data_IF_927364932362
#
_entry.id   IF_927364932362
#
_cell.length_a   1.000
_cell.length_b   1.000
_cell.length_c   1.000
_cell.angle_alpha   90.00
_cell.angle_beta   90.00
_cell.angle_gamma   90.00
#
_symmetry.space_group_name_H-M   'P 1'
#
loop_
_entity.id
_entity.type
_entity.pdbx_description
1 polymer ?
#
# COMPACT_ATOMS: atom_id res chain seq x y z
N UNK A 1 12.76 -11.48 0.32
CA UNK A 1 11.28 -11.95 0.80
C UNK A 1 10.52 -10.99 1.24
N UNK A 2 10.63 -9.78 2.08
CA UNK A 2 10.03 -8.41 2.16
C UNK A 2 9.26 -7.89 1.04
N UNK A 3 9.87 -7.94 -0.74
CA UNK A 3 9.24 -7.57 -1.96
C UNK A 3 8.34 -8.43 -2.38
N UNK A 4 8.46 -9.57 -2.22
CA UNK A 4 7.52 -10.73 -2.16
C UNK A 4 6.23 -10.37 -1.32
N UNK A 5 6.67 -10.12 -0.13
CA UNK A 5 5.09 -9.57 0.57
C UNK A 5 4.72 -8.51 0.00
N UNK A 6 5.40 -7.35 0.09
CA UNK A 6 4.72 -5.98 -0.47
C UNK A 6 4.19 -6.19 -1.85
N UNK A 7 4.49 -7.02 -2.86
CA UNK A 7 3.73 -7.58 -3.96
C UNK A 7 1.97 -7.95 -3.39
N UNK A 8 2.31 -9.39 -2.32
CA UNK A 8 1.36 -10.09 -2.08
C UNK A 8 -0.12 -9.76 -1.57
N UNK A 9 0.95 -8.32 -0.70
CA UNK A 9 -0.08 -7.19 -0.04
C UNK A 9 -1.01 -6.44 -0.59
N UNK A 10 -1.13 -6.72 -2.14
CA UNK A 10 -1.66 -5.99 -2.81
C UNK A 10 -2.85 -6.46 -3.02
N UNK A 11 -2.44 -7.88 -3.48
CA UNK A 11 -4.05 -9.20 -3.39
C UNK A 11 -4.90 -9.16 -1.75
N UNK A 12 -4.46 -8.76 -0.67
CA UNK A 12 -4.98 -8.53 0.47
C UNK A 12 -5.77 -7.23 0.35
N UNK A 13 -5.14 -6.57 -0.15
CA UNK A 13 -6.02 -4.57 -0.25
C UNK A 13 -7.08 -4.90 -1.60
N UNK A 14 -6.86 -6.06 -2.38
CA UNK A 14 -8.19 -5.90 -3.47
C UNK A 14 -9.32 -6.71 -3.14
N UNK A 15 -8.93 -8.13 -2.47
CA UNK A 15 -9.81 -9.31 -1.34
C UNK A 15 -10.85 -9.11 -0.07
N UNK A 16 -9.61 -8.06 0.28
CA UNK A 16 -10.86 -7.84 2.11
C UNK A 16 -10.80 -6.36 2.41
N UNK A 17 -12.33 -5.89 2.33
CA UNK A 17 -12.40 -4.44 1.84
C UNK A 17 -12.50 -4.30 4.05
N UNK A 18 -12.22 -4.91 4.61
CA UNK A 18 -11.47 -4.32 5.82
C UNK A 18 -10.11 -4.11 5.80
N UNK A 19 -9.50 -4.74 5.47
CA UNK A 19 -7.85 -4.73 5.16
C UNK A 19 -7.81 -3.57 4.95
N UNK A 20 -8.28 -2.76 3.35
CA UNK A 20 -8.25 -1.88 2.65
C UNK A 20 -8.63 -0.59 3.38
N UNK A 21 -9.82 -0.65 3.85
CA UNK A 21 -10.43 0.58 4.79
C UNK A 21 -9.44 1.00 6.00
N UNK A 22 -8.59 0.04 6.83
CA UNK A 22 -8.00 -0.17 7.82
C UNK A 22 -6.47 0.18 7.15
N UNK A 23 -5.34 0.18 6.38
CA UNK A 23 -5.29 0.31 5.67
C UNK A 23 -5.24 1.73 4.75
N UNK A 24 -6.23 2.30 4.41
CA UNK A 24 -6.53 3.37 4.32
C UNK A 24 -6.68 4.53 5.00
N UNK A 25 -7.04 3.86 6.24
CA UNK A 25 -7.26 5.12 7.99
C UNK A 25 -5.60 5.23 8.40
N UNK A 26 -4.93 4.21 8.14
CA UNK A 26 -3.49 4.43 8.35
C UNK A 26 -2.46 5.42 7.23
N UNK A 27 -2.93 4.94 6.17
CA UNK A 27 -2.45 6.06 5.00
C UNK A 27 -2.71 7.78 5.81
N UNK A 28 -4.26 7.65 6.10
CA UNK A 28 -4.22 9.48 6.43
C UNK A 28 -3.64 9.74 7.36
N UNK A 29 -3.78 8.73 8.18
CA UNK A 29 -2.96 9.02 9.74
C UNK A 29 -1.69 9.49 9.39
N UNK A 30 -0.80 8.52 8.30
CA UNK A 30 0.91 8.72 8.09
C UNK A 30 1.27 10.37 7.23
N UNK A 31 -0.55 10.86 6.54
CA UNK A 31 -0.02 12.08 5.76
C UNK A 31 -0.18 13.28 6.86
N UNK A 32 -1.13 12.76 8.02
CA UNK A 32 -1.81 14.06 8.51
C UNK A 32 -1.05 14.35 10.02
N UNK A 33 0.07 12.84 10.17
CA UNK A 33 0.36 13.15 11.75
C UNK A 33 2.19 12.47 11.23
N UNK A 34 2.82 12.44 10.13
CA UNK A 34 3.45 11.70 9.38
C UNK A 34 3.83 10.18 10.26
N UNK A 35 4.77 9.79 10.81
CA UNK A 35 5.35 8.19 11.05
C UNK A 35 4.43 7.85 12.42
N UNK A 36 4.08 8.98 12.98
CA UNK A 36 3.41 9.22 14.80
C UNK A 36 1.95 8.40 14.22
N UNK A 37 1.69 8.20 12.81
CA UNK A 37 0.26 7.91 12.91
C UNK A 37 0.15 6.52 12.40
N UNK A 38 1.36 6.21 12.34
CA UNK A 38 1.59 4.55 12.58
C UNK A 38 1.22 3.90 13.70
N UNK A 39 0.71 4.17 14.21
CA UNK A 39 0.49 3.18 15.90
C UNK A 39 -0.42 1.90 15.44
N UNK A 40 0.06 1.23 15.42
CA UNK A 40 -0.43 0.06 15.34
C UNK A 40 -0.79 -0.70 16.74
N UNK A 41 -0.80 0.05 17.79
CA UNK A 41 -1.52 -0.30 19.67
C UNK A 41 -2.94 -1.23 19.39
N UNK A 42 -3.38 -1.97 20.27
CA UNK A 42 -4.43 -2.69 19.99
C UNK A 42 -5.92 -1.48 20.07
N UNK A 43 -5.93 -0.48 20.88
CA UNK A 43 -6.45 0.21 21.06
C UNK A 43 -6.74 1.22 19.88
N UNK A 44 -5.42 1.71 19.14
CA UNK A 44 -6.03 2.09 17.74
C UNK A 44 -6.33 1.71 16.46
N UNK A 45 -6.10 -0.02 16.50
CA UNK A 45 -6.72 -0.60 15.83
C UNK A 45 -8.20 -0.85 16.05
N UNK A 46 -8.67 -1.09 17.35
CA UNK A 46 -10.10 -1.54 17.68
C UNK A 46 -11.10 -0.07 17.19
N UNK A 47 -10.10 1.49 17.66
CA UNK A 47 -10.93 1.97 17.38
C UNK A 47 -11.02 2.21 15.98
N UNK A 48 -10.13 1.96 15.27
CA UNK A 48 -10.71 2.45 13.07
C UNK A 48 -11.47 1.27 13.10
N UNK A 49 -11.32 0.00 13.77
CA UNK A 49 -12.19 -1.12 13.13
C UNK A 49 -13.70 -0.55 13.54
N UNK A 50 -14.05 -0.10 14.55
CA UNK A 50 -15.49 0.47 14.93
C UNK A 50 -15.97 1.78 14.55
N UNK A 51 -15.24 2.46 13.80
CA UNK A 51 -15.57 3.53 12.94
C UNK A 51 -15.90 2.80 11.39
N UNK A 52 -15.94 1.53 11.19
CA UNK A 52 -16.03 0.75 9.75
C UNK A 52 -17.70 0.54 10.11
N UNK A 53 -17.94 1.25 8.66
CA UNK A 53 -19.45 0.83 8.44
C UNK A 53 -19.48 0.30 6.82
N UNK A 54 -20.23 -1.07 6.64
CA UNK A 54 -20.77 -1.31 4.92
C UNK A 54 -21.68 -0.32 4.31
N UNK A 55 -21.55 -0.70 3.23
CA UNK A 55 -22.48 0.02 2.19
C UNK A 55 -24.32 -0.09 2.77
N UNK A 56 -24.27 -1.19 3.40
CA UNK A 56 -25.76 -0.98 3.76
C UNK A 56 -25.93 -0.28 5.26
N UNK A 57 -24.94 0.37 5.74
CA UNK A 57 -24.52 0.85 6.80
C UNK A 57 -24.54 0.22 7.94
N UNK A 58 -24.36 -1.51 7.87
CA UNK A 58 -24.05 -1.68 8.95
C UNK A 58 -23.14 -1.61 9.68
N UNK A 59 -22.67 -2.07 11.17
CA UNK A 59 -21.83 -1.75 11.71
C UNK A 59 -20.61 -2.89 11.96
N UNK A 60 -19.28 -3.07 12.18
CA UNK A 60 -18.69 -4.16 12.28
C UNK A 60 -18.71 -4.51 13.64
N UNK A 61 -19.12 -5.95 13.39
CA UNK A 61 -20.08 -6.67 14.76
C UNK A 61 -19.27 -7.38 15.13
N UNK A 62 -17.88 -7.06 15.46
CA UNK A 62 -16.89 -8.75 15.80
C UNK A 62 -16.78 -8.65 17.34
N UNK A 63 -16.95 -9.72 17.73
CA UNK A 63 -16.50 -9.74 19.31
C UNK A 63 -15.10 -9.57 19.89
N UNK A 64 -15.05 -9.20 20.74
CA UNK A 64 -13.57 -8.72 21.08
C UNK A 64 -12.32 -10.03 20.55
N UNK A 65 -12.57 -11.03 20.78
CA UNK A 65 -11.34 -11.52 20.87
C UNK A 65 -11.23 -12.26 19.59
N UNK A 66 -12.15 -11.73 18.37
CA UNK A 66 -12.22 -11.63 16.75
C UNK A 66 -11.28 -10.54 16.82
N UNK A 67 -11.53 -9.15 17.15
CA UNK A 67 -11.11 -7.98 16.98
C UNK A 67 -9.76 -8.12 17.11
N UNK A 68 -9.07 -8.63 18.40
CA UNK A 68 -7.94 -8.98 19.02
C UNK A 68 -6.86 -9.47 17.88
N UNK A 69 -7.36 -10.84 17.48
CA UNK A 69 -6.76 -11.68 16.60
C UNK A 69 -6.35 -11.19 15.10
N UNK A 70 -7.81 -9.78 14.90
CA UNK A 70 -7.61 -9.45 13.78
C UNK A 70 -5.98 -8.55 13.28
N UNK A 71 -5.98 -7.65 14.35
CA UNK A 71 -4.91 -6.69 15.32
C UNK A 71 -3.64 -7.64 15.00
N UNK A 72 -3.97 -8.71 15.89
CA UNK A 72 -2.33 -9.71 15.82
C UNK A 72 -2.10 -9.63 13.81
N UNK A 73 -3.04 -10.66 13.27
CA UNK A 73 -2.53 -10.56 11.77
C UNK A 73 -2.79 -9.27 11.25
N UNK A 74 -3.09 -8.30 11.21
CA UNK A 74 -2.46 -7.22 10.88
C UNK A 74 -0.90 -6.49 10.83
N UNK A 75 -0.50 -6.72 12.12
CA UNK A 75 0.55 -6.85 12.62
C UNK A 75 1.68 -7.62 11.90
N UNK A 76 0.85 -8.76 11.42
CA UNK A 76 2.20 -9.75 11.17
C UNK A 76 2.28 -9.65 9.50
N UNK A 77 1.22 -8.96 8.50
CA UNK A 77 1.24 -8.56 7.59
C UNK A 77 2.61 -7.05 7.33
N UNK A 78 2.25 -6.35 8.48
CA UNK A 78 2.78 -4.63 8.92
C UNK A 78 4.39 -5.20 8.74
N UNK A 79 4.62 -6.51 9.72
CA UNK A 79 6.06 -6.80 9.63
C UNK A 79 6.65 -7.04 8.16
N UNK A 80 5.95 -7.97 7.52
CA UNK A 80 6.29 -8.77 6.45
C UNK A 80 6.58 -7.86 5.37
N UNK A 81 5.88 -6.80 5.09
CA UNK A 81 6.27 -5.44 4.46
C UNK A 81 6.82 -4.80 5.05
N UNK A 82 7.20 -4.88 5.96
CA UNK A 82 8.97 -3.67 6.80
C UNK A 82 8.15 -2.49 7.02
N UNK A 83 7.10 -2.24 7.79
CA UNK A 83 6.36 -1.58 8.12
C UNK A 83 6.30 -1.13 9.66
N UNK A 84 6.50 -2.57 9.99
CA UNK A 84 6.92 -3.15 11.72
C UNK A 84 7.97 -3.45 11.54
N UNK A 85 9.47 -2.98 12.26
CA UNK A 85 10.85 -3.49 12.50
C UNK A 85 11.42 -4.78 13.46
N UNK A 86 10.28 -5.20 13.90
CA UNK A 86 10.13 -5.61 15.29
C UNK A 86 9.30 -6.73 15.09
N UNK A 87 9.29 -7.99 16.48
CA UNK A 87 8.11 -8.90 17.01
C UNK A 87 7.21 -7.94 17.73
N UNK A 88 7.87 -7.21 18.57
CA UNK A 88 7.35 -6.47 19.58
C UNK A 88 7.35 -4.57 19.56
N UNK A 89 7.21 -4.35 18.16
CA UNK A 89 6.88 -2.80 17.70
C UNK A 89 5.54 -3.14 17.26
N UNK A 90 5.21 -1.80 17.99
CA UNK A 90 3.72 -1.34 17.68
C UNK A 90 3.73 0.03 16.94
N UNK A 91 4.64 0.78 16.92
CA UNK A 91 5.08 1.87 16.03
C UNK A 91 5.69 1.99 14.74
N UNK A 92 5.32 2.27 13.99
CA UNK A 92 5.62 1.54 12.50
C UNK A 92 6.39 2.83 12.10
N UNK A 93 6.98 2.50 10.62
CA UNK A 93 8.20 3.21 10.13
C UNK A 93 7.78 2.95 8.81
N UNK A 94 8.14 3.88 7.58
CA UNK A 94 8.25 3.74 6.34
C UNK A 94 8.81 2.85 5.80
N UNK A 95 7.92 1.56 5.04
CA UNK A 95 9.00 0.51 4.50
C UNK A 95 10.01 1.04 3.22
N UNK A 96 11.21 0.32 3.82
CA UNK A 96 11.75 0.80 1.97
C UNK A 96 11.24 -0.09 0.64
N UNK A 97 11.34 0.36 -0.52
CA UNK A 97 10.79 -0.46 -1.56
C UNK A 97 12.25 -0.91 -2.61
N UNK A 98 12.06 -2.40 -2.63
CA UNK A 98 12.82 -2.66 -4.17
C UNK A 98 11.90 -2.25 -5.10
N UNK A 99 12.68 -2.80 -6.28
CA UNK A 99 12.04 -2.35 -7.83
C UNK A 99 11.21 -2.81 -8.09
N UNK A 100 10.43 -4.03 -8.05
CA UNK A 100 9.32 -4.58 -7.74
C UNK A 100 8.48 -4.00 -7.26
N UNK A 101 8.26 -4.13 -5.94
CA UNK A 101 6.82 -3.62 -5.50
C UNK A 101 6.84 -2.71 -5.71
N UNK A 102 7.97 -1.18 -6.14
CA UNK A 102 7.86 0.01 -6.40
C UNK A 102 7.16 -0.19 -8.12
N UNK A 103 7.39 -1.19 -8.99
CA UNK A 103 6.86 -1.17 -10.34
C UNK A 103 5.50 -1.55 -10.11
N UNK A 104 4.97 -2.51 -9.41
CA UNK A 104 3.85 -2.83 -9.00
C UNK A 104 2.96 -1.66 -8.48
N UNK A 105 3.04 -0.90 -7.57
CA UNK A 105 2.90 -0.38 -6.59
C UNK A 105 2.11 0.76 -7.74
N UNK A 106 3.10 1.41 -8.91
CA UNK A 106 2.87 2.16 -9.45
C UNK A 106 1.81 1.74 -10.81
N UNK A 107 1.92 0.95 -11.27
CA UNK A 107 1.46 -0.22 -11.90
C UNK A 107 -0.32 0.10 -11.04
N UNK A 108 -0.33 -0.18 -10.02
CA UNK A 108 -1.66 -0.13 -9.68
C UNK A 108 -2.38 0.90 -9.46
N UNK A 109 -1.53 1.97 -9.11
CA UNK A 109 -1.93 3.54 -9.47
C UNK A 109 -2.34 3.69 -10.90
N UNK A 110 -1.69 3.17 -11.56
CA UNK A 110 -1.93 3.69 -13.19
C UNK A 110 -3.56 2.77 -13.53
N UNK A 111 -3.68 1.70 -13.29
CA UNK A 111 -4.86 0.92 -13.42
C UNK A 111 -5.73 1.58 -13.07
N UNK A 112 -6.21 2.24 -11.34
CA UNK A 112 -6.80 3.03 -11.16
C UNK A 112 -6.87 4.35 -11.57
N UNK A 113 -6.14 5.13 -11.89
CA UNK A 113 -6.28 6.70 -12.22
C UNK A 113 -5.61 7.06 -13.45
N UNK A 114 -5.42 6.19 -14.51
CA UNK A 114 -4.97 6.43 -15.94
C UNK A 114 -3.53 7.49 -15.70
N UNK A 115 -3.36 8.50 -16.70
CA UNK A 115 -3.18 9.67 -16.27
C UNK A 115 -2.90 10.41 -15.32
N UNK A 116 -3.89 10.86 -14.43
CA UNK A 116 -3.50 11.26 -13.26
C UNK A 116 -2.68 10.35 -12.08
N UNK A 117 -2.21 9.18 -12.41
CA UNK A 117 -1.85 8.82 -11.37
C UNK A 117 -0.96 9.56 -9.96
N UNK A 118 0.44 9.56 -10.65
CA UNK A 118 1.70 10.69 -10.30
C UNK A 118 1.02 11.35 -8.94
N UNK A 119 -0.32 12.24 -9.69
CA UNK A 119 -0.71 12.94 -8.41
C UNK A 119 -1.34 12.57 -7.27
N UNK A 120 -2.48 11.20 -7.55
CA UNK A 120 -2.78 10.32 -6.45
C UNK A 120 -2.06 8.65 -7.14
N UNK A 121 -1.09 8.78 -6.16
CA UNK A 121 -0.33 7.80 -6.34
C UNK A 121 -0.68 6.77 -5.08
N UNK A 122 -1.92 5.58 -5.33
CA UNK A 122 -2.82 5.04 -4.52
C UNK A 122 -1.67 3.81 -4.15
N UNK A 123 -0.95 3.05 -5.03
CA UNK A 123 -0.27 1.73 -4.71
C UNK A 123 1.00 2.55 -3.75
N UNK A 124 1.36 3.64 -3.81
CA UNK A 124 2.43 4.00 -3.28
C UNK A 124 2.42 4.20 -1.99
N UNK A 125 0.82 5.08 -1.75
CA UNK A 125 -0.03 5.10 -0.16
C UNK A 125 -0.16 4.40 0.11
N UNK A 126 -0.24 2.87 -0.48
CA UNK A 126 -1.11 1.59 0.16
C UNK A 126 0.51 0.52 0.73
N UNK A 127 1.50 0.99 0.31
CA UNK A 127 2.96 1.11 0.76
C UNK A 127 3.48 2.13 1.81
N UNK A 128 3.10 2.63 2.37
CA UNK A 128 2.73 3.60 3.02
C UNK A 128 4.18 4.71 2.81
N UNK A 129 4.16 5.00 1.48
CA UNK A 129 5.21 5.86 1.19
C UNK A 129 4.87 7.22 1.05
N UNK A 130 4.72 8.55 1.97
CA UNK A 130 4.31 9.52 2.19
C UNK A 130 4.76 10.54 0.96
N UNK A 131 4.50 11.87 0.91
CA UNK A 131 5.14 12.93 -0.32
C UNK A 131 6.27 12.98 -0.60
N UNK A 132 6.88 13.45 0.80
CA UNK A 132 8.21 13.62 0.29
C UNK A 132 9.26 12.93 0.01
N UNK A 133 8.63 11.14 -0.35
CA UNK A 133 9.36 10.62 -1.39
C UNK A 133 9.06 10.21 -2.82
N UNK A 134 7.56 11.06 -3.27
CA UNK A 134 7.16 10.42 -4.08
C UNK A 134 8.75 11.49 -5.65
N UNK A 135 9.28 11.80 -5.41
CA UNK A 135 10.03 12.28 -6.46
C UNK A 135 10.89 11.66 -6.99
N UNK A 136 11.64 11.17 -6.05
CA UNK A 136 12.18 10.16 -5.84
C UNK A 136 11.95 8.56 -6.20
N UNK A 137 10.88 8.44 -5.93
CA UNK A 137 10.09 6.90 -6.62
C UNK A 137 9.88 7.48 -8.01
N UNK A 138 9.32 8.36 -8.45
CA UNK A 138 9.21 9.00 -9.98
C UNK A 138 10.25 8.92 -10.55
N UNK A 139 11.26 8.99 -10.14
CA UNK A 139 12.44 9.06 -10.80
C UNK A 139 13.38 7.60 -11.56
N UNK A 140 12.91 6.71 -10.12
CA UNK A 140 13.42 5.33 -9.86
C UNK A 140 12.48 4.66 -11.32
N UNK A 141 11.11 4.76 -11.29
CA UNK A 141 10.13 4.19 -12.23
C UNK A 141 10.55 4.94 -13.65
N UNK A 142 10.73 5.80 -13.83
CA UNK A 142 11.23 6.40 -14.95
C UNK A 142 12.74 6.14 -15.73
N UNK A 143 13.46 5.51 -14.28
CA UNK A 143 14.69 4.97 -15.24
C UNK A 143 14.50 3.47 -15.40
N UNK A 144 13.22 2.79 -14.96
CA UNK A 144 13.01 1.56 -15.61
C UNK A 144 12.54 1.38 -17.15
N UNK A 145 13.07 0.44 -17.88
CA UNK A 145 12.82 0.16 -19.37
C UNK A 145 11.15 0.12 -19.78
N UNK A 146 10.19 -0.37 -18.86
CA UNK A 146 9.05 -0.90 -19.24
C UNK A 146 8.21 0.65 -18.76
N UNK A 147 8.74 1.29 -18.14
CA UNK A 147 7.95 2.63 -18.09
C UNK A 147 8.69 4.01 -19.14
N UNK A 148 8.18 4.79 -19.59
CA UNK A 148 8.23 5.93 -20.39
C UNK A 148 7.40 7.19 -19.68
N UNK A 149 8.83 7.98 -19.13
CA UNK A 149 8.85 9.28 -18.90
C UNK A 149 8.75 10.65 -20.11
N UNK A 150 7.94 11.13 -20.27
CA UNK A 150 7.49 12.19 -21.33
C UNK A 150 6.90 13.34 -20.22
N UNK A 151 7.45 14.28 -20.77
CA UNK A 151 6.97 16.17 -20.27
C UNK A 151 6.32 17.17 -21.03
N UNK A 152 5.02 16.68 -20.45
CA UNK A 152 4.36 17.72 -21.62
C UNK A 152 3.97 19.13 -20.97
N UNK A 153 4.10 20.22 -21.53
CA UNK A 153 3.95 21.43 -20.94
C UNK A 153 4.81 21.96 -19.22
N UNK A 154 5.84 20.89 -18.91
CA UNK A 154 5.90 20.85 -17.70
C UNK A 154 5.65 19.75 -16.64
N UNK A 155 4.67 19.72 -17.00
CA UNK A 155 4.21 18.14 -15.99
C UNK A 155 4.57 16.70 -16.41
N UNK A 156 5.11 15.81 -15.76
CA UNK A 156 5.90 14.92 -15.90
C UNK A 156 4.64 14.11 -16.07
N UNK A 157 4.90 13.25 -16.75
CA UNK A 157 3.94 12.26 -17.09
C UNK A 157 4.84 10.56 -17.34
N UNK A 158 4.55 9.61 -16.37
CA UNK A 158 5.20 8.24 -16.30
C UNK A 158 3.82 7.82 -16.63
N UNK A 159 4.21 6.97 -18.05
CA UNK A 159 3.57 5.57 -18.35
C UNK A 159 4.03 4.51 -18.37
N UNK A 160 3.40 2.81 -18.27
CA UNK A 160 3.55 1.76 -19.11
C UNK A 160 4.11 1.91 -20.60
N UNK A 161 5.32 1.00 -20.56
CA UNK A 161 5.28 0.99 -22.24
C UNK A 161 4.35 -0.04 -23.17
N UNK A 162 4.35 -1.05 -22.33
CA UNK A 162 2.99 -1.91 -22.89
C UNK A 162 1.85 -1.80 -21.84
N UNK A 163 1.21 -2.90 -21.88
CA UNK A 163 0.31 -3.67 -20.87
C UNK A 163 1.22 -3.12 -19.48
N UNK A 164 0.58 -2.70 -18.53
CA UNK A 164 1.05 -2.21 -17.09
C UNK A 164 1.59 -3.37 -16.32
N UNK A 165 1.40 -4.41 -16.24
CA UNK A 165 2.27 -5.35 -16.01
C UNK A 165 3.03 -6.78 -16.92
N UNK A 166 3.18 -6.21 -18.09
CA UNK A 166 4.10 -7.14 -19.03
C UNK A 166 5.16 -7.34 -18.98
N UNK A 167 5.79 -6.69 -18.11
CA UNK A 167 7.11 -6.87 -17.97
C UNK A 167 7.34 -8.04 -16.57
N UNK A 168 6.05 -7.96 -16.04
CA UNK A 168 6.59 -9.58 -14.96
C UNK A 168 6.61 -10.82 -15.99
N UNK A 169 7.22 -11.96 -15.22
CA UNK A 169 6.85 -13.17 -16.20
C UNK A 169 5.76 -13.73 -15.59
N UNK A 170 5.38 -14.31 -16.73
CA UNK A 170 4.17 -15.30 -16.00
C UNK A 170 4.70 -16.22 -15.34
N UNK A 171 3.38 -16.91 -14.08
CA UNK A 171 3.79 -17.92 -13.07
C UNK A 171 3.55 -19.02 -14.13
N UNK A 172 5.08 -19.55 -14.27
CA UNK A 172 5.24 -20.75 -14.68
C UNK A 172 5.17 -22.37 -13.79
N UNK A 173 3.67 -21.84 -12.59
CA UNK A 173 4.02 -23.02 -11.66
C UNK A 173 3.23 -23.83 -12.32
N UNK A 174 3.16 -25.23 -12.03
CA UNK A 174 1.90 -26.83 -11.91
C UNK A 174 0.90 -25.98 -10.70
N UNK A 175 -0.35 -26.32 -11.42
CA UNK A 175 -1.35 -25.68 -10.43
C UNK A 175 -1.74 -27.97 -9.86
#
# INVERSE_FOLDING_TARGET
MRDKAQVLYFYLLEDDPLVTYTVHRYVERLQESGVEGLDFEQETVERLLNEFHYDDGSEFDYAESTTRRWGEGLRSVMREIGVLDTQQALQGNIPNLGTTPLLVASGFSWEIHGDDWLSQPTGWHYLFQSEQYWDSLAERVSDDPNWEASGIHGELRIQPVDDTYDWAEPWEGEV
#
